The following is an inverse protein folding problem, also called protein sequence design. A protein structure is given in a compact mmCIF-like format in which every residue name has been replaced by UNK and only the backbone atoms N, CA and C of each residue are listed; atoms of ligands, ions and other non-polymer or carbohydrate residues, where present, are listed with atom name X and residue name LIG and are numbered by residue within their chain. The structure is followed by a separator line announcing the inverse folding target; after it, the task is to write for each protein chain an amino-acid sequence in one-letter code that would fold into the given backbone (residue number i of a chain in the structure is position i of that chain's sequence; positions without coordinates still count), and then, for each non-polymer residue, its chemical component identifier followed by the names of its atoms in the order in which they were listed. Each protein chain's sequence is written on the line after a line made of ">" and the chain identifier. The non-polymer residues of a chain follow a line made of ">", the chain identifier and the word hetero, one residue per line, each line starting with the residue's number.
data_IF_597593801914
#
_entry.id   IF_597593801914
#
_cell.length_a   1.000
_cell.length_b   1.000
_cell.length_c   1.000
_cell.angle_alpha   90.00
_cell.angle_beta   90.00
_cell.angle_gamma   90.00
#
_symmetry.space_group_name_H-M   'P 1'
#
loop_
_entity.id
_entity.type
_entity.pdbx_description
1 polymer ?
#
# COMPACT_ATOMS: atom_id res chain seq x y z
N UNK A 1 14.56 -23.16 7.30
CA UNK A 1 14.26 -22.13 6.15
C UNK A 1 15.49 -21.10 6.52
N UNK A 2 16.69 -21.00 5.92
CA UNK A 2 17.70 -19.94 5.48
C UNK A 2 16.86 -18.51 5.35
N UNK A 3 16.95 -17.74 6.44
CA UNK A 3 16.82 -16.11 6.07
C UNK A 3 16.91 -15.55 4.69
N UNK A 4 15.75 -15.63 4.24
CA UNK A 4 16.57 -14.39 2.50
C UNK A 4 17.47 -13.20 3.28
N UNK A 5 19.16 -13.37 2.61
CA UNK A 5 19.28 -12.18 3.20
C UNK A 5 18.77 -10.50 2.87
N UNK A 6 18.12 -10.64 1.96
CA UNK A 6 17.00 -9.25 2.05
C UNK A 6 15.41 -9.36 2.05
N UNK A 7 15.30 -8.84 3.16
CA UNK A 7 13.77 -8.38 3.53
C UNK A 7 13.06 -7.24 2.42
N UNK A 8 11.92 -7.49 2.07
CA UNK A 8 11.14 -6.35 1.76
C UNK A 8 11.04 -5.33 2.38
N UNK A 9 10.63 -4.26 2.29
CA UNK A 9 10.56 -3.13 2.37
C UNK A 9 9.02 -2.58 2.82
N UNK A 10 8.83 -2.03 4.06
CA UNK A 10 7.01 -2.08 4.35
C UNK A 10 7.10 -0.30 4.06
N UNK A 11 6.99 0.27 3.10
CA UNK A 11 6.13 1.78 2.86
C UNK A 11 4.82 2.31 3.67
N UNK A 12 5.60 3.31 3.93
CA UNK A 12 4.33 3.93 4.41
C UNK A 12 3.83 4.96 3.67
N UNK A 13 2.59 4.65 2.71
CA UNK A 13 1.97 5.91 1.54
C UNK A 13 0.85 6.22 2.23
N UNK A 14 1.27 7.81 2.36
CA UNK A 14 0.18 9.04 2.55
C UNK A 14 -0.75 8.96 1.42
N UNK A 15 -2.03 8.89 2.03
CA UNK A 15 -2.95 9.47 1.25
C UNK A 15 -3.76 10.30 1.35
N UNK A 16 -4.42 11.11 -0.14
CA UNK A 16 -4.91 12.85 0.12
C UNK A 16 -6.31 13.23 0.65
N UNK A 17 -5.94 14.06 0.83
CA UNK A 17 -7.88 14.40 2.00
C UNK A 17 -8.26 14.63 0.84
N UNK A 18 -9.36 14.50 -0.06
CA UNK A 18 -10.25 14.65 -1.10
C UNK A 18 -9.96 14.07 -1.71
N UNK A 19 -10.86 14.08 -3.03
CA UNK A 19 -11.13 14.07 -4.61
C UNK A 19 -9.79 14.79 -5.36
N UNK A 20 -10.14 16.21 -5.29
CA UNK A 20 -9.97 17.19 -5.93
C UNK A 20 -8.62 18.00 -5.69
N UNK A 21 -7.90 17.33 -6.23
CA UNK A 21 -6.34 17.52 -6.69
C UNK A 21 -5.35 16.91 -6.95
N UNK A 22 -4.47 17.07 -8.31
CA UNK A 22 -3.80 16.01 -8.96
C UNK A 22 -2.49 16.04 -7.83
N UNK A 23 -2.68 14.54 -7.45
CA UNK A 23 -1.69 13.67 -6.63
C UNK A 23 -0.12 14.30 -7.18
N UNK A 24 -0.52 14.48 -7.86
CA UNK A 24 1.45 14.68 -8.27
C UNK A 24 1.72 16.01 -7.84
N UNK A 25 0.33 17.03 -7.15
CA UNK A 25 1.17 18.69 -6.73
C UNK A 25 1.57 18.61 -5.18
N UNK A 26 0.81 17.51 -4.74
CA UNK A 26 0.71 17.12 -3.53
C UNK A 26 1.97 16.04 -2.57
N UNK A 27 1.74 15.01 -3.65
CA UNK A 27 2.89 13.98 -3.02
C UNK A 27 4.41 14.23 -3.39
N UNK A 28 5.27 13.44 -2.95
CA UNK A 28 6.47 13.82 -2.55
C UNK A 28 6.44 12.60 -3.98
N UNK A 29 7.78 13.10 -5.18
CA UNK A 29 7.71 11.76 -6.19
C UNK A 29 8.83 10.67 -5.35
N UNK A 30 9.14 10.62 -4.55
CA UNK A 30 9.64 9.27 -3.39
C UNK A 30 8.35 8.08 -3.72
N UNK A 31 7.32 8.81 -3.56
CA UNK A 31 5.63 8.05 -2.84
C UNK A 31 5.17 7.69 -4.18
N UNK A 32 5.44 8.07 -5.21
CA UNK A 32 4.80 8.07 -6.41
C UNK A 32 5.25 6.86 -7.14
N UNK A 33 6.96 6.94 -6.64
CA UNK A 33 7.64 5.58 -7.58
C UNK A 33 7.86 4.70 -6.40
N UNK A 34 7.38 4.44 -5.29
CA UNK A 34 6.73 3.57 -4.55
C UNK A 34 5.60 2.76 -4.94
N UNK A 35 4.93 3.69 -5.12
CA UNK A 35 3.18 2.78 -5.94
C UNK A 35 3.39 2.09 -6.96
N UNK A 36 4.33 2.57 -8.00
CA UNK A 36 5.25 2.03 -9.51
C UNK A 36 5.21 0.50 -9.22
N UNK A 37 6.46 -0.17 -8.52
CA UNK A 37 7.07 -0.95 -7.62
C UNK A 37 6.24 -1.77 -6.74
N UNK A 38 5.17 -1.30 -5.82
CA UNK A 38 4.48 -2.58 -4.90
C UNK A 38 3.18 -2.43 -5.71
N UNK A 39 3.19 -4.02 -5.82
CA UNK A 39 2.00 -4.82 -6.00
C UNK A 39 1.06 -5.46 -4.53
N UNK A 40 1.67 -5.35 -3.43
CA UNK A 40 1.31 -5.97 -2.09
C UNK A 40 0.95 -4.46 -1.19
N UNK A 41 -0.48 -4.63 -0.94
CA UNK A 41 -0.65 -3.28 0.22
C UNK A 41 -1.28 -3.88 1.02
N UNK A 42 -1.41 -2.80 1.88
CA UNK A 42 -2.26 -2.92 3.50
C UNK A 42 -3.23 -2.14 3.46
N UNK A 43 -4.38 -2.08 3.29
CA UNK A 43 -5.44 -0.81 3.41
C UNK A 43 -6.46 -1.03 3.98
N UNK A 44 -7.30 0.30 4.43
CA UNK A 44 -8.29 0.51 5.29
C UNK A 44 -10.03 -0.09 5.24
N UNK A 45 -9.54 0.27 3.33
CA UNK A 45 -10.78 -0.18 2.39
C UNK A 45 -10.42 0.13 1.46
N UNK A 46 -10.21 -1.59 0.38
CA UNK A 46 -10.08 -1.63 -0.77
C UNK A 46 -10.44 -1.00 -2.01
N UNK A 47 -11.59 -0.01 -2.04
CA UNK A 47 -12.31 0.60 -3.59
C UNK A 47 -11.64 1.76 -3.29
N UNK A 48 -11.25 2.20 -2.08
CA UNK A 48 -10.36 3.95 -2.04
C UNK A 48 -8.94 3.52 -2.44
N UNK A 49 -8.30 2.72 -1.83
CA UNK A 49 -6.82 2.57 -2.14
C UNK A 49 -6.82 2.42 -3.89
N UNK A 50 -7.45 1.11 -4.31
CA UNK A 50 -7.47 1.37 -5.82
C UNK A 50 -7.72 2.59 -6.54
N UNK A 51 -8.52 3.08 -6.29
CA UNK A 51 -9.20 4.46 -6.97
C UNK A 51 -7.87 5.29 -6.76
N UNK A 52 -7.19 5.02 -5.67
CA UNK A 52 -5.81 6.13 -5.56
C UNK A 52 -4.65 5.46 -5.90
N UNK A 53 -4.47 4.42 -6.20
CA UNK A 53 -3.20 4.10 -6.92
C UNK A 53 -3.52 3.68 -8.64
N UNK A 54 -4.78 3.60 -8.93
CA UNK A 54 -4.97 4.14 -9.99
C UNK A 54 -4.98 5.60 -10.85
N UNK A 55 -5.36 6.84 -9.73
CA UNK A 55 -5.30 7.90 -9.84
C UNK A 55 -3.45 8.49 -10.19
N UNK A 56 -2.89 7.81 -8.91
CA UNK A 56 -0.98 8.08 -9.12
C UNK A 56 -0.80 7.22 -10.68
N UNK A 57 -1.11 5.67 -10.63
CA UNK A 57 -0.58 5.29 -11.54
C UNK A 57 -1.85 4.71 -12.54
N UNK A 58 -2.37 5.60 -13.72
CA UNK A 58 -3.43 4.50 -14.44
C UNK A 58 -3.17 3.61 -15.47
N UNK A 59 -1.59 3.37 -15.05
CA UNK A 59 -1.02 1.44 -15.97
C UNK A 59 -1.30 0.79 -15.40
N UNK A 60 -1.31 1.04 -14.11
CA UNK A 60 -1.01 -0.45 -12.87
C UNK A 60 -2.46 -1.40 -13.21
N UNK A 61 -2.32 -2.23 -13.01
CA UNK A 61 -3.47 -3.45 -13.96
C UNK A 61 -3.86 -3.86 -12.00
N UNK A 62 -5.55 -3.13 -11.83
CA UNK A 62 -5.89 -3.08 -10.60
C UNK A 62 -5.78 -4.88 -10.30
N UNK A 63 -6.80 -6.07 -11.48
CA UNK A 63 -6.95 -6.79 -10.82
C UNK A 63 -5.50 -7.38 -10.35
N UNK A 64 -4.52 -6.94 -10.76
CA UNK A 64 -3.22 -7.74 -9.79
C UNK A 64 -2.86 -7.33 -8.72
N UNK A 65 -3.09 -6.59 -8.08
CA UNK A 65 -2.64 -5.80 -6.98
C UNK A 65 -3.63 -6.75 -5.74
N UNK A 66 -2.72 -7.50 -4.68
CA UNK A 66 -2.92 -8.07 -3.86
C UNK A 66 -3.18 -6.77 -2.40
N UNK A 67 -4.62 -6.61 -1.96
CA UNK A 67 -4.59 -5.64 -1.07
C UNK A 67 -5.45 -6.70 0.49
N UNK A 68 -4.69 -6.35 1.05
CA UNK A 68 -5.18 -6.81 2.42
C UNK A 68 -6.09 -5.99 3.50
N UNK A 69 -7.00 -6.21 3.44
CA UNK A 69 -8.03 -5.24 4.20
C UNK A 69 -7.56 -5.21 6.04
N UNK A 70 -6.93 -3.93 6.19
CA UNK A 70 -6.76 -4.25 7.81
C UNK A 70 -7.84 -3.04 8.40
N UNK A 71 -8.91 -3.88 9.69
CA UNK A 71 -9.90 -3.02 9.95
C UNK A 71 -9.51 -3.46 11.92
N UNK A 72 -10.39 -2.99 12.60
CA UNK A 72 -10.91 -3.12 13.83
C UNK A 72 -11.54 -4.51 14.28
N UNK A 73 -11.45 -5.45 13.60
CA UNK A 73 -11.46 -6.96 13.49
C UNK A 73 -10.52 -7.86 12.97
N UNK A 74 -9.89 -7.13 12.65
CA UNK A 74 -8.02 -7.64 11.88
C UNK A 74 -7.82 -8.01 13.14
N UNK A 75 -7.62 -9.90 13.81
CA UNK A 75 -6.76 -10.45 14.51
C UNK A 75 -5.56 -10.18 14.65
N UNK A 76 -4.94 -10.10 16.05
CA UNK A 76 -3.33 -10.03 16.02
C UNK A 76 -2.87 -10.98 15.11
N UNK A 77 -3.18 -13.05 14.88
CA UNK A 77 -2.34 -13.22 14.14
C UNK A 77 -2.29 -12.98 12.19
N UNK A 78 -3.47 -12.42 11.70
CA UNK A 78 -3.46 -11.85 10.67
C UNK A 78 -2.41 -10.96 10.35
N UNK A 79 -1.91 -9.57 11.43
CA UNK A 79 -1.45 -9.06 10.88
C UNK A 79 0.44 -9.44 10.62
N UNK A 80 0.65 -10.44 11.54
CA UNK A 80 1.57 -11.65 10.90
C UNK A 80 1.96 -11.82 9.50
N UNK A 81 0.56 -12.51 8.81
CA UNK A 81 0.32 -13.08 7.20
C UNK A 81 0.40 -11.82 6.38
N UNK A 82 -0.23 -10.62 6.82
CA UNK A 82 0.02 -9.54 5.81
C UNK A 82 1.67 -8.89 6.08
N UNK A 83 2.30 -9.27 6.30
CA UNK A 83 3.75 -8.90 6.75
C UNK A 83 4.48 -10.20 5.89
N UNK A 84 3.99 -11.26 5.62
CA UNK A 84 4.77 -12.14 4.96
C UNK A 84 5.64 -12.17 3.58
N UNK A 85 4.93 -10.98 2.61
CA UNK A 85 5.55 -11.02 1.16
C UNK A 85 7.14 -9.80 1.66
N UNK A 86 6.95 -9.13 2.74
CA UNK A 86 8.31 -9.23 3.02
C UNK A 86 9.31 -9.77 3.79
N UNK A 87 8.61 -10.99 4.35
CA UNK A 87 9.99 -11.52 4.55
C UNK A 87 10.60 -12.38 3.82
N UNK A 88 9.43 -12.69 2.37
CA UNK A 88 9.60 -13.13 0.96
C UNK A 88 10.71 -11.87 -0.04
N UNK A 89 11.00 -11.24 0.61
CA UNK A 89 11.64 -9.71 -0.48
C UNK A 89 10.73 -8.87 -1.22
N UNK A 90 9.69 -9.21 -1.06
CA UNK A 90 8.58 -8.31 -1.41
C UNK A 90 8.23 -6.65 -0.75
N UNK A 91 8.33 -5.86 -1.22
CA UNK A 91 7.93 -4.50 -0.41
C UNK A 91 6.45 -4.72 -0.58
N UNK A 92 5.58 -4.18 0.33
CA UNK A 92 4.49 -3.87 0.86
C UNK A 92 4.24 -2.25 0.88
N UNK A 93 3.16 -1.74 0.35
CA UNK A 93 2.72 -0.24 1.08
C UNK A 93 1.65 -0.50 1.86
N UNK A 94 1.80 0.36 2.84
CA UNK A 94 0.52 0.46 4.09
C UNK A 94 0.17 1.72 3.61
N UNK A 95 -0.92 1.76 3.02
CA UNK A 95 -2.02 3.22 2.62
C UNK A 95 -2.65 3.64 4.04
N UNK A 96 -2.63 4.16 4.32
CA UNK A 96 -3.39 4.88 5.66
C UNK A 96 -5.05 5.97 5.07
N UNK A 97 -5.50 5.86 5.07
CA UNK A 97 -7.04 6.53 4.44
C UNK A 97 -6.32 8.03 5.43
N UNK A 98 -6.60 9.48 5.50
CA UNK A 98 -6.36 10.47 5.69
C UNK A 98 -7.53 10.72 6.37
N UNK A 99 -7.17 10.73 7.50
CA UNK A 99 -7.95 11.15 8.88
C UNK A 99 -7.13 11.52 10.04
N UNK A 100 -7.10 12.86 10.67
CA UNK A 100 -6.46 13.01 11.51
C UNK A 100 -7.05 12.15 12.75
N UNK A 101 -5.92 11.84 12.96
CA UNK A 101 -5.93 11.36 14.65
C UNK A 101 -6.32 12.23 15.86
#
# INVERSE_FOLDING_TARGET
>A
MKPNPYFGKLYLIPTTLGENGDPNDVLPQTIIRSIDFIDDYIVENEKTARKFIKSIQPQKVQASLRLNSLNKHTEISEHAKMLQPCLEGKNIGLMSEAGCP
#
